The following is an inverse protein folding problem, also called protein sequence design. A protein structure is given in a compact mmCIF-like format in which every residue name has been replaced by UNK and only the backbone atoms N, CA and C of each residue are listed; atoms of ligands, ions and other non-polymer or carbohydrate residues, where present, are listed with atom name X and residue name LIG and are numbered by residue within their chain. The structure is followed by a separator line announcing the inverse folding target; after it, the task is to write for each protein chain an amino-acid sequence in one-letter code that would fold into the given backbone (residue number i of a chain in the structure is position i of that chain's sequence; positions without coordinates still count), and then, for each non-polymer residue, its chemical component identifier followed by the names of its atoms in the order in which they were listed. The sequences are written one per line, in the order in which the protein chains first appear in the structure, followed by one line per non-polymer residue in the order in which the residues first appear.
data_IF_262450829223
#
_entry.id   IF_262450829223
#
_cell.length_a   1.000
_cell.length_b   1.000
_cell.length_c   1.000
_cell.angle_alpha   90.00
_cell.angle_beta   90.00
_cell.angle_gamma   90.00
#
_symmetry.space_group_name_H-M   'P 1'
#
loop_
_entity.id
_entity.type
_entity.pdbx_description
1 polymer ?
#
# COMPACT_ATOMS: atom_id res chain seq x y z
N UNK A 1 21.45 15.57 0.64
CA UNK A 1 20.93 15.23 1.64
C UNK A 1 20.11 16.10 2.58
N UNK A 2 19.01 16.14 3.00
CA UNK A 2 17.85 17.49 3.06
C UNK A 2 17.86 17.99 4.77
N UNK A 3 17.66 19.81 4.46
CA UNK A 3 18.07 20.71 5.97
C UNK A 3 17.84 19.89 6.84
N UNK A 4 17.62 19.20 7.15
CA UNK A 4 16.73 18.41 8.65
C UNK A 4 18.04 19.07 9.92
N UNK A 5 19.30 19.77 9.84
CA UNK A 5 20.26 19.99 10.73
C UNK A 5 19.51 21.49 11.26
N UNK A 6 18.67 22.23 10.17
CA UNK A 6 18.43 23.78 10.75
C UNK A 6 17.07 23.39 11.34
N UNK A 7 16.31 22.72 10.93
CA UNK A 7 15.39 22.39 11.45
C UNK A 7 15.38 22.01 13.57
N UNK A 8 16.06 21.11 13.21
CA UNK A 8 16.45 20.43 14.34
C UNK A 8 17.27 21.86 15.48
N UNK A 9 17.69 22.57 15.13
CA UNK A 9 18.30 23.77 15.97
C UNK A 9 17.34 24.45 16.22
N UNK A 10 16.25 24.89 15.07
CA UNK A 10 15.02 26.08 15.50
C UNK A 10 14.58 25.19 16.95
N UNK A 11 14.29 23.78 16.72
CA UNK A 11 13.39 23.08 17.75
C UNK A 11 14.56 23.23 18.95
N UNK A 12 15.52 23.25 19.36
CA UNK A 12 16.32 22.82 20.00
C UNK A 12 16.49 24.80 20.60
N UNK A 13 16.14 25.93 19.99
CA UNK A 13 15.97 26.87 20.62
C UNK A 13 14.79 27.35 21.09
N UNK A 14 14.19 26.87 20.61
CA UNK A 14 12.27 27.18 20.95
C UNK A 14 12.30 26.39 22.17
N UNK A 15 12.66 24.97 21.94
CA UNK A 15 12.58 24.43 23.56
C UNK A 15 13.68 25.25 24.72
N UNK A 16 14.48 25.75 24.66
CA UNK A 16 15.29 26.37 25.36
C UNK A 16 14.84 27.63 25.80
N UNK A 17 14.11 28.28 25.23
CA UNK A 17 13.35 29.72 26.23
C UNK A 17 11.74 29.15 26.65
N UNK A 18 11.20 27.77 26.62
CA UNK A 18 10.68 27.29 27.49
C UNK A 18 10.91 28.04 28.86
N UNK A 19 9.96 28.22 29.98
CA UNK A 19 9.99 28.04 31.44
C UNK A 19 10.46 26.53 31.46
N UNK A 20 11.04 26.64 33.07
CA UNK A 20 10.94 24.95 33.40
C UNK A 20 9.78 24.07 33.47
N UNK A 21 8.72 24.55 33.69
CA UNK A 21 7.12 24.12 34.06
C UNK A 21 6.84 23.65 32.45
N UNK A 22 6.80 24.11 31.67
CA UNK A 22 6.85 24.19 30.01
C UNK A 22 7.64 22.76 29.77
N UNK A 23 9.45 23.08 29.85
CA UNK A 23 9.71 21.96 29.59
C UNK A 23 9.62 20.81 30.09
N UNK A 24 9.13 20.83 31.26
CA UNK A 24 8.78 19.31 32.23
C UNK A 24 7.33 18.87 31.37
N UNK A 25 6.50 19.38 31.14
CA UNK A 25 4.85 19.34 29.95
C UNK A 25 5.60 19.43 28.95
N UNK A 26 5.88 19.46 28.45
CA UNK A 26 6.37 19.37 26.76
C UNK A 26 7.35 17.79 26.74
N UNK A 27 8.24 17.64 27.69
CA UNK A 27 8.85 16.30 27.67
C UNK A 27 8.31 15.41 28.63
N UNK A 28 6.77 15.40 29.30
CA UNK A 28 5.93 14.56 29.24
C UNK A 28 5.17 14.43 28.11
N UNK A 29 4.46 15.11 27.48
CA UNK A 29 3.65 14.75 25.87
C UNK A 29 4.74 13.92 25.01
N UNK A 30 6.09 14.21 25.39
CA UNK A 30 6.89 13.23 24.25
C UNK A 30 6.87 12.23 24.98
N UNK A 31 7.11 11.67 26.31
CA UNK A 31 7.37 10.41 26.64
C UNK A 31 6.04 9.50 26.86
N UNK A 32 4.67 10.62 26.43
CA UNK A 32 3.51 9.91 26.69
C UNK A 32 3.05 9.26 25.52
N UNK A 33 3.54 10.62 24.29
CA UNK A 33 3.36 10.32 22.83
C UNK A 33 4.43 8.81 22.72
N UNK A 34 5.61 8.89 23.08
CA UNK A 34 6.48 7.70 23.19
C UNK A 34 6.04 6.47 23.71
N UNK A 35 5.42 6.46 25.00
CA UNK A 35 4.39 5.16 25.59
C UNK A 35 3.41 4.57 24.79
N UNK A 36 3.11 5.64 24.39
CA UNK A 36 1.25 5.14 23.09
C UNK A 36 2.37 4.39 22.15
N UNK A 37 2.93 5.33 21.55
CA UNK A 37 4.10 4.06 20.34
C UNK A 37 4.93 3.05 20.41
N UNK A 38 5.13 2.97 22.29
CA UNK A 38 5.96 2.00 22.42
C UNK A 38 5.62 0.90 22.76
N UNK A 39 3.87 0.98 23.74
CA UNK A 39 3.55 -0.37 24.09
C UNK A 39 2.16 -0.40 23.38
N UNK A 40 1.82 -0.94 22.61
CA UNK A 40 0.80 -1.26 21.57
C UNK A 40 0.63 -2.83 21.86
N UNK A 41 0.34 -3.61 23.01
CA UNK A 41 0.04 -5.24 23.00
C UNK A 41 -1.18 -5.24 21.67
N UNK A 42 -0.89 -6.43 21.32
CA UNK A 42 -1.95 -6.88 20.39
C UNK A 42 -3.45 -6.61 21.06
N UNK A 43 -3.95 -5.62 20.92
CA UNK A 43 -5.57 -5.41 21.31
C UNK A 43 -6.62 -6.41 21.00
N UNK A 44 -6.33 -7.47 19.94
CA UNK A 44 -6.96 -8.33 19.66
C UNK A 44 -7.51 -9.23 20.82
N UNK A 45 -8.75 -9.00 21.35
CA UNK A 45 -9.37 -9.83 21.71
C UNK A 45 -9.87 -11.18 21.46
N UNK A 46 -9.86 -12.50 21.72
CA UNK A 46 -10.02 -13.99 21.28
C UNK A 46 -11.41 -14.10 21.87
N UNK A 47 -12.58 -13.63 20.36
CA UNK A 47 -13.93 -14.37 21.25
C UNK A 47 -14.21 -15.57 20.59
N UNK A 48 -13.55 -16.46 19.87
CA UNK A 48 -13.81 -17.52 18.80
C UNK A 48 -12.51 -18.36 18.18
N UNK A 49 -13.03 -19.36 18.50
CA UNK A 49 -11.79 -20.41 17.73
C UNK A 49 -11.13 -20.16 16.53
N UNK A 50 -10.27 -19.44 15.93
CA UNK A 50 -9.64 -19.46 14.42
C UNK A 50 -9.66 -20.55 13.58
N UNK A 51 -10.09 -21.88 13.95
CA UNK A 51 -10.28 -23.21 13.08
C UNK A 51 -11.70 -23.40 12.75
N UNK A 52 -12.70 -23.05 13.83
CA UNK A 52 -13.95 -23.66 13.35
C UNK A 52 -14.85 -22.92 14.50
N UNK A 53 -14.77 -21.18 14.84
CA UNK A 53 -15.71 -20.33 15.00
C UNK A 53 -16.22 -20.61 16.23
N UNK A 54 -16.07 -21.50 16.78
CA UNK A 54 -16.31 -21.64 18.11
C UNK A 54 -16.05 -21.06 19.66
N UNK A 55 -17.10 -20.30 20.03
CA UNK A 55 -16.92 -19.55 21.73
C UNK A 55 -16.22 -20.77 22.82
N UNK A 56 -16.19 -22.27 22.61
CA UNK A 56 -15.65 -23.11 23.74
C UNK A 56 -14.23 -23.65 23.24
N UNK A 57 -13.46 -22.61 24.53
CA UNK A 57 -11.53 -22.94 24.31
C UNK A 57 -11.45 -22.25 26.06
N UNK A 58 -10.01 -23.22 25.89
CA UNK A 58 -9.12 -22.74 27.29
C UNK A 58 -8.06 -22.39 27.22
N UNK A 59 -7.77 -21.59 28.00
CA UNK A 59 -6.09 -21.94 27.98
C UNK A 59 -5.08 -22.65 28.34
N UNK A 60 -4.23 -23.22 27.20
CA UNK A 60 -3.61 -24.16 27.50
C UNK A 60 -2.28 -24.01 27.27
N UNK A 61 -1.58 -23.73 28.58
CA UNK A 61 -0.55 -23.41 28.71
C UNK A 61 0.27 -21.93 28.04
N UNK A 62 1.56 -21.97 28.22
CA UNK A 62 2.26 -21.01 27.24
C UNK A 62 3.82 -21.09 26.95
N UNK A 63 4.07 -20.32 25.50
CA UNK A 63 5.14 -20.88 24.56
C UNK A 63 5.98 -20.08 24.41
N UNK A 64 7.21 -19.81 24.65
CA UNK A 64 7.59 -18.53 24.55
C UNK A 64 7.05 -16.99 25.23
N UNK A 65 6.61 -17.52 26.21
CA UNK A 65 5.65 -16.01 27.02
C UNK A 65 4.44 -15.74 25.91
N UNK A 66 4.04 -16.49 25.57
CA UNK A 66 2.74 -16.41 24.66
C UNK A 66 1.67 -17.39 24.91
N UNK A 67 0.90 -16.84 25.44
CA UNK A 67 -0.51 -17.56 25.97
C UNK A 67 -0.76 -18.59 24.08
N UNK A 68 -1.41 -19.54 24.89
CA UNK A 68 -2.16 -20.77 23.99
C UNK A 68 -3.42 -20.80 24.47
N UNK A 69 -4.09 -21.53 23.55
CA UNK A 69 -5.46 -22.04 23.80
C UNK A 69 -5.52 -22.76 23.00
N UNK A 70 -6.75 -23.95 23.43
CA UNK A 70 -7.13 -25.02 23.38
C UNK A 70 -8.68 -25.19 23.04
N UNK A 71 -9.47 -25.02 21.81
CA UNK A 71 -10.30 -25.02 21.54
C UNK A 71 -11.35 -26.36 21.57
N UNK A 72 -12.16 -26.77 22.57
CA UNK A 72 -12.94 -27.81 22.82
C UNK A 72 -13.76 -28.47 21.67
N UNK A 73 -14.58 -28.05 21.00
CA UNK A 73 -14.66 -28.35 19.56
C UNK A 73 -14.30 -29.14 18.44
N UNK A 74 -13.25 -28.55 18.02
CA UNK A 74 -12.27 -28.77 17.26
C UNK A 74 -11.20 -29.40 17.57
N UNK A 75 -10.82 -29.06 18.81
CA UNK A 75 -9.56 -29.85 19.47
C UNK A 75 -8.59 -29.48 19.14
N UNK A 76 -8.10 -28.09 18.18
CA UNK A 76 -6.51 -27.61 17.59
C UNK A 76 -6.51 -26.64 18.55
N UNK A 77 -5.20 -26.43 18.61
CA UNK A 77 -4.49 -25.30 19.69
C UNK A 77 -3.72 -24.11 18.43
N UNK A 78 -4.15 -22.30 19.15
CA UNK A 78 -3.93 -21.64 18.64
C UNK A 78 -3.69 -20.37 19.78
N UNK A 79 -3.29 -19.31 19.60
CA UNK A 79 -2.43 -18.29 19.78
C UNK A 79 -3.39 -17.04 19.51
N UNK A 80 -2.99 -15.82 20.58
CA UNK A 80 -3.91 -14.72 20.18
C UNK A 80 -3.09 -13.92 18.55
N UNK A 81 -2.08 -14.25 18.10
CA UNK A 81 -1.53 -14.21 16.76
C UNK A 81 -2.06 -14.97 15.64
N UNK A 82 -2.79 -15.72 15.74
CA UNK A 82 -3.68 -17.01 14.90
C UNK A 82 -4.30 -15.96 14.09
N UNK A 83 -4.21 -16.07 12.80
CA UNK A 83 -5.04 -15.34 11.19
C UNK A 83 -4.39 -13.92 11.39
N UNK A 84 -3.15 -13.65 12.06
CA UNK A 84 -2.62 -12.16 11.53
C UNK A 84 -1.30 -12.43 11.18
N UNK A 85 -0.84 -11.02 10.79
CA UNK A 85 0.05 -10.93 9.71
C UNK A 85 1.64 -11.28 10.68
N UNK A 86 1.48 -11.58 11.58
CA UNK A 86 2.69 -11.97 12.97
C UNK A 86 2.80 -13.27 13.10
N UNK A 87 1.31 -13.96 12.65
CA UNK A 87 0.94 -15.31 13.06
C UNK A 87 2.79 -16.41 12.51
N UNK A 88 3.23 -17.42 13.75
CA UNK A 88 4.05 -17.91 13.20
C UNK A 88 5.57 -17.45 13.36
N UNK A 89 5.43 -16.32 13.64
CA UNK A 89 6.94 -15.86 13.03
C UNK A 89 7.61 -15.98 15.11
N UNK A 90 8.94 -16.21 14.54
CA UNK A 90 9.88 -16.50 15.20
C UNK A 90 10.75 -15.73 15.17
N UNK A 91 11.12 -14.34 14.91
CA UNK A 91 11.72 -13.39 14.88
C UNK A 91 11.31 -11.77 16.10
N UNK A 92 11.70 -11.74 16.64
CA UNK A 92 11.80 -10.12 17.63
C UNK A 92 10.64 -9.33 17.09
N UNK A 93 10.14 -8.55 17.80
CA UNK A 93 9.45 -7.66 17.56
C UNK A 93 10.32 -6.21 16.69
N UNK A 94 11.52 -6.32 17.20
CA UNK A 94 12.49 -5.63 16.65
C UNK A 94 12.72 -5.79 15.47
N UNK A 95 13.14 -6.70 14.93
CA UNK A 95 13.27 -7.07 13.50
C UNK A 95 11.75 -6.44 12.53
N UNK A 96 10.49 -6.61 13.34
CA UNK A 96 9.43 -6.42 12.56
C UNK A 96 9.43 -5.02 12.56
N UNK A 97 9.65 -4.07 13.54
CA UNK A 97 10.02 -2.65 13.29
C UNK A 97 11.12 -1.92 12.57
N UNK A 98 12.14 -2.61 12.61
CA UNK A 98 13.06 -2.30 11.09
C UNK A 98 12.16 -2.58 10.28
N UNK A 99 11.88 -3.91 9.88
CA UNK A 99 11.12 -4.23 8.49
C UNK A 99 10.08 -3.18 7.84
N UNK A 100 9.54 -2.87 8.80
CA UNK A 100 8.32 -1.77 8.75
C UNK A 100 9.18 -0.52 8.49
N UNK A 101 9.84 -0.10 8.90
CA UNK A 101 11.13 1.18 8.56
C UNK A 101 11.17 1.53 7.36
N UNK A 102 11.86 -0.26 6.83
CA UNK A 102 12.43 -0.31 5.00
C UNK A 102 11.42 -0.34 4.44
N UNK A 103 9.97 -0.56 4.66
CA UNK A 103 9.11 -0.44 3.90
C UNK A 103 8.71 1.28 3.96
N UNK A 104 8.61 1.49 5.18
CA UNK A 104 8.34 2.86 4.76
C UNK A 104 9.36 4.17 3.80
N UNK A 105 10.90 3.54 4.13
CA UNK A 105 11.81 4.06 2.97
C UNK A 105 12.05 3.32 2.12
N UNK A 106 10.84 2.74 1.54
CA UNK A 106 10.68 2.14 0.28
C UNK A 106 11.82 1.50 -0.28
N UNK A 107 12.28 0.38 0.42
CA UNK A 107 13.77 -0.41 0.42
C UNK A 107 13.83 -1.45 -0.31
N UNK A 108 14.38 -1.89 -1.43
CA UNK A 108 14.21 -3.29 -2.21
C UNK A 108 13.89 -4.01 -1.18
N UNK A 109 13.58 -5.25 -2.09
CA UNK A 109 13.78 -6.87 -0.83
C UNK A 109 14.97 -6.71 -0.26
N UNK A 110 16.38 -7.21 -1.60
CA UNK A 110 17.45 -7.60 -1.06
C UNK A 110 17.84 -6.11 0.09
N UNK A 111 17.95 -5.63 0.29
CA UNK A 111 18.25 -4.31 0.97
C UNK A 111 18.06 -4.23 2.44
N UNK A 112 16.53 -4.79 2.26
CA UNK A 112 15.36 -4.62 3.47
C UNK A 112 15.99 -6.55 4.12
N UNK A 113 16.45 -7.57 3.61
CA UNK A 113 16.60 -8.80 3.93
C UNK A 113 18.02 -8.91 4.63
N UNK A 114 18.95 -7.74 4.28
CA UNK A 114 20.27 -7.30 4.53
C UNK A 114 20.13 -6.70 6.38
N UNK A 115 19.31 -5.30 6.00
CA UNK A 115 18.96 -4.75 7.30
C UNK A 115 18.68 -5.61 8.59
N UNK A 116 17.33 -5.98 7.98
CA UNK A 116 16.88 -7.08 9.21
C UNK A 116 17.62 -8.23 9.46
N UNK A 117 18.49 -8.86 8.47
CA UNK A 117 19.41 -10.29 8.86
C UNK A 117 18.02 -11.34 8.69
N UNK A 118 17.49 -11.75 7.58
CA UNK A 118 16.54 -12.27 7.19
C UNK A 118 16.85 -13.04 5.92
N UNK A 119 16.24 -14.26 5.68
CA UNK A 119 16.33 -14.66 3.91
C UNK A 119 15.74 -13.88 2.86
N UNK A 120 15.89 -13.41 1.56
CA UNK A 120 15.32 -12.46 0.97
C UNK A 120 14.24 -13.77 0.68
N UNK A 121 13.23 -14.75 0.52
CA UNK A 121 12.06 -15.34 0.71
C UNK A 121 10.94 -15.13 1.44
N UNK A 122 11.85 -14.79 2.87
CA UNK A 122 11.23 -14.06 4.15
C UNK A 122 11.03 -12.64 4.18
N UNK A 123 11.16 -11.74 3.27
CA UNK A 123 11.77 -10.32 3.18
C UNK A 123 10.24 -10.30 2.26
N UNK A 124 9.97 -11.31 1.30
CA UNK A 124 9.27 -11.63 -0.06
C UNK A 124 8.11 -11.64 0.94
N UNK A 125 7.89 -12.66 1.39
CA UNK A 125 6.29 -12.88 1.89
C UNK A 125 6.26 -11.88 2.86
N UNK A 126 6.72 -11.72 3.98
CA UNK A 126 6.42 -10.52 5.10
C UNK A 126 5.87 -9.09 3.86
N UNK A 127 6.83 -8.65 3.36
CA UNK A 127 6.64 -7.90 2.38
C UNK A 127 4.96 -7.83 1.76
N UNK A 128 4.73 -9.36 0.87
CA UNK A 128 3.08 -9.42 0.44
C UNK A 128 2.18 -9.94 1.47
N UNK A 129 2.18 -10.09 2.09
CA UNK A 129 1.45 -10.38 3.17
C UNK A 129 0.94 -9.12 3.99
N UNK A 130 1.70 -8.06 4.18
CA UNK A 130 1.28 -6.78 4.48
C UNK A 130 0.62 -6.27 3.50
N UNK A 131 0.99 -6.25 2.11
CA UNK A 131 0.25 -5.79 0.59
C UNK A 131 -1.09 -5.92 0.47
N UNK A 132 -1.65 -7.24 1.16
CA UNK A 132 -2.22 -7.94 0.46
C UNK A 132 -3.71 -7.40 1.60
N UNK A 133 -3.05 -7.22 2.99
CA UNK A 133 -4.02 -6.26 3.52
C UNK A 133 -4.34 -5.07 3.78
N UNK A 134 -3.43 -4.50 3.45
CA UNK A 134 -3.40 -2.59 2.72
C UNK A 134 -4.17 -2.91 1.84
N UNK A 135 -4.54 -3.77 0.85
CA UNK A 135 -5.76 -3.79 -0.09
C UNK A 135 -6.75 -3.78 0.56
N UNK A 136 -7.23 -4.57 1.04
CA UNK A 136 -8.38 -4.41 2.14
C UNK A 136 -8.93 -2.87 2.35
N UNK A 137 -7.85 -2.09 2.88
CA UNK A 137 -8.12 -0.81 3.54
C UNK A 137 -8.19 -0.06 1.88
N UNK A 138 -8.30 -0.26 0.73
CA UNK A 138 -8.00 0.72 -0.64
C UNK A 138 -9.71 0.10 -1.14
N UNK A 139 -10.45 -0.80 -0.40
CA UNK A 139 -12.04 -0.70 -1.15
C UNK A 139 -12.33 0.20 0.40
N UNK A 140 -12.33 0.62 1.08
CA UNK A 140 -13.31 1.72 1.88
C UNK A 140 -12.84 3.17 1.37
N UNK A 141 -11.78 3.08 0.77
CA UNK A 141 -11.37 4.63 0.34
C UNK A 141 -12.42 5.65 -0.58
N UNK A 142 -12.78 6.12 -0.10
CA UNK A 142 -13.95 7.32 -0.98
C UNK A 142 -13.13 8.85 -1.38
N UNK A 143 -13.13 9.02 -2.11
CA UNK A 143 -12.33 10.29 -2.87
C UNK A 143 -13.39 11.20 -2.42
N UNK A 144 -13.72 12.34 -2.26
CA UNK A 144 -14.06 13.71 -1.53
C UNK A 144 -13.31 15.63 -1.92
N UNK A 145 -14.43 16.19 -2.47
CA UNK A 145 -13.69 17.53 -2.84
C UNK A 145 -13.45 17.54 -4.18
N UNK A 146 -12.20 17.82 -4.77
CA UNK A 146 -11.08 17.62 -5.86
C UNK A 146 -10.51 17.02 -6.13
N UNK A 147 -11.40 15.99 -7.32
CA UNK A 147 -10.42 14.51 -7.67
C UNK A 147 -10.07 14.65 -9.21
N UNK A 148 -8.97 14.23 -9.18
CA UNK A 148 -8.26 14.30 -10.02
C UNK A 148 -8.07 12.97 -10.78
N UNK A 149 -8.42 12.60 -11.76
CA UNK A 149 -8.06 11.20 -12.73
C UNK A 149 -7.59 10.96 -14.15
N UNK A 150 -6.28 10.04 -14.33
CA UNK A 150 -5.78 10.03 -15.12
C UNK A 150 -5.09 8.39 -15.26
N UNK A 151 -4.57 7.71 -16.53
CA UNK A 151 -3.84 6.58 -16.27
C UNK A 151 -2.59 6.74 -16.80
N UNK A 152 -1.72 5.74 -16.35
CA UNK A 152 -0.15 5.20 -15.91
C UNK A 152 -0.16 4.31 -16.77
N UNK A 153 1.09 3.84 -17.46
CA UNK A 153 1.30 2.68 -18.30
C UNK A 153 2.13 2.19 -17.21
N UNK A 154 2.60 0.81 -17.31
CA UNK A 154 3.61 -0.09 -17.12
C UNK A 154 4.20 -1.48 -17.58
N UNK A 155 5.10 -1.34 -18.20
CA UNK A 155 5.51 -2.89 -19.70
C UNK A 155 5.27 -3.67 -18.56
N UNK A 156 4.70 -4.88 -19.16
CA UNK A 156 4.40 -5.96 -18.44
C UNK A 156 5.99 -6.92 -18.18
N UNK A 157 5.53 -7.21 -16.83
CA UNK A 157 6.31 -7.64 -16.34
C UNK A 157 6.71 -9.31 -15.40
N UNK A 158 6.78 -10.28 -16.26
CA UNK A 158 6.94 -11.77 -16.29
C UNK A 158 8.02 -12.29 -14.20
N UNK A 159 8.43 -11.09 -14.21
CA UNK A 159 9.46 -11.81 -12.85
C UNK A 159 9.02 -12.29 -12.20
N UNK A 160 10.02 -13.86 -11.84
CA UNK A 160 10.20 -14.74 -11.23
C UNK A 160 9.32 -16.11 -12.36
N UNK A 161 8.82 -15.62 -13.36
CA UNK A 161 8.67 -16.98 -13.98
C UNK A 161 9.48 -17.22 -15.07
N UNK A 162 10.41 -18.18 -14.21
CA UNK A 162 11.40 -19.18 -15.51
C UNK A 162 11.35 -20.18 -16.48
N UNK A 163 10.92 -21.33 -15.82
CA UNK A 163 11.23 -22.99 -15.84
C UNK A 163 9.54 -23.40 -16.84
N UNK A 164 8.65 -23.11 -16.37
CA UNK A 164 7.25 -23.93 -17.11
C UNK A 164 6.13 -22.34 -17.22
N UNK A 165 6.90 -21.27 -18.13
CA UNK A 165 5.93 -20.54 -18.09
C UNK A 165 6.12 -19.90 -19.66
N UNK A 166 5.33 -20.23 -20.84
CA UNK A 166 5.55 -19.71 -21.98
C UNK A 166 4.53 -18.21 -21.75
N UNK A 167 6.02 -17.12 -22.64
CA UNK A 167 6.08 -15.95 -21.84
C UNK A 167 5.37 -15.77 -23.30
N UNK A 168 3.93 -14.57 -23.19
CA UNK A 168 3.23 -14.27 -24.61
C UNK A 168 4.16 -13.35 -25.50
N UNK A 169 4.97 -13.03 -25.11
CA UNK A 169 5.93 -12.48 -26.57
C UNK A 169 8.02 -13.07 -25.88
N UNK A 170 8.16 -12.27 -26.98
CA UNK A 170 9.73 -12.67 -27.26
C UNK A 170 10.41 -11.89 -25.49
N UNK A 171 11.76 -12.64 -24.90
CA UNK A 171 12.10 -12.27 -23.84
C UNK A 171 12.87 -11.07 -24.24
N UNK A 172 13.12 -10.19 -22.99
CA UNK A 172 13.84 -8.97 -24.11
C UNK A 172 14.51 -8.35 -22.33
N UNK A 173 15.68 -7.61 -22.27
CA UNK A 173 15.80 -6.91 -21.31
C UNK A 173 15.03 -6.10 -20.64
N UNK A 174 15.49 -5.56 -19.30
CA UNK A 174 14.89 -4.45 -18.86
C UNK A 174 15.34 -3.17 -19.00
N UNK A 175 14.24 -2.31 -19.61
CA UNK A 175 14.46 -1.11 -19.91
C UNK A 175 14.44 -1.12 -21.77
N UNK A 176 14.76 -2.31 -22.19
CA UNK A 176 14.30 -2.00 -23.82
C UNK A 176 12.98 -1.61 -23.73
N UNK A 177 12.81 -0.64 -24.67
CA UNK A 177 11.17 -0.48 -25.50
C UNK A 177 10.75 -1.57 -25.48
N UNK A 178 9.31 -1.17 -25.83
CA UNK A 178 8.13 -1.94 -26.15
C UNK A 178 8.33 -2.14 -27.78
N UNK A 179 8.27 -3.66 -28.50
CA UNK A 179 8.94 -3.88 -29.43
C UNK A 179 7.63 -3.41 -30.32
N UNK A 180 6.03 -2.86 -29.93
CA UNK A 180 5.27 -2.10 -30.84
C UNK A 180 4.64 -1.08 -30.50
N UNK A 181 5.11 0.12 -30.66
CA UNK A 181 4.87 1.43 -30.99
C UNK A 181 3.01 1.75 -30.38
N UNK A 182 3.25 2.93 -29.26
CA UNK A 182 1.82 2.60 -28.97
C UNK A 182 1.54 2.25 -27.35
N UNK A 183 0.16 2.40 -26.69
CA UNK A 183 -0.72 1.79 -25.98
C UNK A 183 -0.89 0.19 -26.91
N UNK A 184 -0.01 -0.69 -26.87
CA UNK A 184 0.42 -2.06 -27.09
C UNK A 184 -0.50 -2.86 -25.83
N UNK A 185 -1.11 -4.09 -26.05
CA UNK A 185 -1.69 -4.94 -24.99
C UNK A 185 -0.08 -5.25 -24.07
N UNK A 186 1.29 -5.01 -24.23
CA UNK A 186 2.09 -5.46 -24.02
C UNK A 186 2.54 -4.54 -22.14
N UNK A 187 1.17 -3.01 -22.04
CA UNK A 187 1.48 -2.60 -21.09
C UNK A 187 0.09 -2.72 -20.37
N UNK A 188 0.20 -3.02 -18.53
CA UNK A 188 -0.47 -2.63 -17.98
C UNK A 188 -1.22 -1.56 -17.84
N UNK A 189 -2.54 -0.89 -17.61
CA UNK A 189 -2.77 0.27 -17.37
C UNK A 189 -2.92 0.15 -16.35
N UNK A 190 -2.45 1.23 -15.77
CA UNK A 190 -3.23 1.76 -14.33
C UNK A 190 -4.12 2.98 -14.16
N UNK A 191 -5.48 2.72 -13.85
CA UNK A 191 -6.10 3.92 -13.54
C UNK A 191 -6.03 4.25 -12.37
N UNK A 192 -6.10 5.41 -11.82
CA UNK A 192 -6.00 6.31 -10.77
C UNK A 192 -6.68 7.39 -10.32
N UNK A 193 -6.96 7.45 -9.50
CA UNK A 193 -7.83 8.79 -8.74
C UNK A 193 -7.19 9.58 -7.44
N UNK A 194 -7.33 11.00 -7.53
CA UNK A 194 -6.29 11.42 -6.05
C UNK A 194 -6.99 12.19 -6.06
N UNK A 195 -7.87 13.02 -4.46
CA UNK A 195 -7.80 14.43 -4.07
C UNK A 195 -6.58 14.98 -3.85
N UNK A 196 -6.94 16.09 -3.66
CA UNK A 196 -6.12 17.39 -2.81
C UNK A 196 -5.89 16.96 -1.13
N UNK A 197 -6.70 16.28 -0.60
CA UNK A 197 -6.71 15.56 0.59
C UNK A 197 -5.43 14.57 1.07
N UNK A 198 -5.35 14.13 -0.04
CA UNK A 198 -3.83 12.90 0.16
C UNK A 198 -4.32 11.74 0.23
N UNK A 199 -6.08 11.42 -0.42
CA UNK A 199 -6.48 10.16 -0.63
C UNK A 199 -6.35 9.66 -1.83
N UNK A 200 -5.94 8.39 -2.63
CA UNK A 200 -5.90 7.83 -3.53
C UNK A 200 -6.27 6.95 -3.69
N UNK A 201 -6.50 6.03 -4.86
CA UNK A 201 -6.99 4.95 -5.23
C UNK A 201 -6.28 4.80 -6.91
N UNK A 202 -5.82 3.76 -7.03
CA UNK A 202 -5.10 2.92 -8.34
C UNK A 202 -5.90 1.20 -7.93
N UNK A 203 -5.49 1.21 -9.58
CA UNK A 203 -5.37 -0.95 -9.95
C UNK A 203 -5.45 -0.72 -11.86
N UNK A 204 -5.01 -1.46 -11.54
CA UNK A 204 -5.05 -2.18 -13.09
C UNK A 204 -5.76 -2.30 -13.36
N UNK A 205 -6.41 -1.92 -14.83
CA UNK A 205 -7.57 -1.73 -15.23
C UNK A 205 -7.80 -2.26 -16.47
N UNK A 206 -6.95 -2.74 -17.05
CA UNK A 206 -6.25 -3.35 -18.51
C UNK A 206 -5.41 -3.58 -19.18
N UNK A 207 -5.01 -4.16 -20.11
CA UNK A 207 -4.00 -4.16 -20.78
C UNK A 207 -3.78 -3.56 -22.27
N UNK A 208 -3.16 -2.23 -21.94
CA UNK A 208 -3.26 -1.46 -23.53
C UNK A 208 -4.12 -0.30 -23.60
N UNK A 209 -5.09 0.05 -24.13
CA UNK A 209 -5.92 1.40 -23.86
C UNK A 209 -6.93 0.82 -23.41
N UNK A 210 -7.62 1.34 -22.34
CA UNK A 210 -8.85 0.80 -21.51
C UNK A 210 -10.13 1.63 -22.30
N UNK A 211 -11.20 1.00 -21.86
CA UNK A 211 -12.08 1.22 -22.70
C UNK A 211 -13.34 1.43 -21.04
N UNK A 212 -14.14 2.03 -21.28
CA UNK A 212 -15.12 3.02 -20.03
C UNK A 212 -15.55 2.00 -18.97
N UNK A 213 -15.78 0.73 -19.58
CA UNK A 213 -15.70 -0.53 -18.47
C UNK A 213 -14.44 -0.63 -17.67
N UNK A 214 -13.90 -0.48 -18.07
CA UNK A 214 -12.91 -0.53 -17.18
C UNK A 214 -12.24 0.40 -16.09
N UNK A 215 -12.63 2.14 -16.59
CA UNK A 215 -12.55 3.11 -16.08
C UNK A 215 -13.71 2.76 -15.00
N UNK A 216 -14.63 2.04 -15.00
CA UNK A 216 -16.23 2.06 -14.05
C UNK A 216 -15.79 1.20 -12.79
N UNK A 217 -14.85 0.06 -13.40
CA UNK A 217 -14.63 -0.89 -12.60
C UNK A 217 -14.09 -0.64 -11.18
N UNK A 218 -12.83 0.75 -11.61
CA UNK A 218 -12.06 1.47 -10.64
C UNK A 218 -12.33 2.76 -10.06
N UNK A 219 -13.38 3.04 -10.72
CA UNK A 219 -13.75 4.56 -9.93
C UNK A 219 -14.94 4.87 -9.55
N UNK A 220 -15.99 3.56 -10.21
CA UNK A 220 -17.30 3.68 -9.68
C UNK A 220 -17.69 3.39 -8.16
N UNK A 221 -18.66 4.25 -7.35
CA UNK A 221 -18.84 4.31 -5.79
C UNK A 221 -17.21 4.80 -5.30
N UNK A 222 -16.24 5.40 -6.20
CA UNK A 222 -15.30 5.21 -4.94
C UNK A 222 -15.08 7.19 -4.94
N UNK A 223 -15.65 7.88 -6.00
CA UNK A 223 -16.04 9.20 -5.98
C UNK A 223 -17.00 9.58 -5.42
N UNK A 224 -17.53 10.58 -4.08
CA UNK A 224 -18.32 11.34 -3.81
C UNK A 224 -19.00 11.85 -4.65
N UNK A 225 -20.55 11.98 -4.61
CA UNK A 225 -21.46 12.91 -5.80
C UNK A 225 -21.13 14.00 -5.86
N UNK A 226 -20.96 14.79 -4.59
CA UNK A 226 -20.45 16.51 -4.52
C UNK A 226 -19.17 17.00 -4.74
N UNK A 227 -18.37 16.01 -5.28
CA UNK A 227 -16.79 16.37 -5.84
C UNK A 227 -17.12 16.60 -7.18
N UNK A 228 -16.21 17.65 -7.19
CA UNK A 228 -15.81 18.39 -8.38
C UNK A 228 -14.29 17.20 -9.49
N UNK A 229 -14.75 16.75 -10.33
CA UNK A 229 -14.04 15.38 -11.02
C UNK A 229 -13.44 16.06 -12.27
N UNK A 230 -11.86 15.71 -12.17
CA UNK A 230 -10.78 17.01 -13.06
C UNK A 230 -10.11 15.74 -14.00
N UNK A 231 -10.34 15.73 -15.04
CA UNK A 231 -9.21 14.55 -16.24
C UNK A 231 -9.00 15.50 -17.03
N UNK A 232 -7.97 14.90 -17.88
CA UNK A 232 -7.49 14.71 -18.96
C UNK A 232 -8.57 14.98 -20.23
N UNK A 233 -8.13 15.20 -21.83
CA UNK A 233 -9.02 15.37 -22.76
C UNK A 233 -9.83 14.13 -23.18
N UNK A 234 -9.45 12.93 -22.50
CA UNK A 234 -9.74 11.68 -22.66
C UNK A 234 -11.56 11.14 -22.48
N UNK A 235 -11.78 11.03 -23.77
CA UNK A 235 -13.58 11.21 -24.26
C UNK A 235 -13.85 10.10 -23.55
N UNK A 236 -13.73 9.13 -22.69
CA UNK A 236 -14.44 8.19 -21.72
C UNK A 236 -14.34 8.41 -20.41
N UNK A 237 -13.62 9.65 -19.93
CA UNK A 237 -14.00 10.18 -18.84
C UNK A 237 -15.34 10.96 -18.46
N UNK A 238 -15.70 11.72 -20.02
CA UNK A 238 -16.92 12.68 -19.83
C UNK A 238 -18.00 11.49 -19.56
N UNK A 239 -18.12 10.39 -20.02
CA UNK A 239 -19.30 9.73 -19.87
C UNK A 239 -19.17 8.63 -18.81
N UNK A 240 -17.96 8.62 -18.00
CA UNK A 240 -17.77 8.00 -16.98
C UNK A 240 -18.34 9.22 -15.83
N UNK A 241 -18.42 10.64 -16.04
CA UNK A 241 -18.26 11.10 -14.93
C UNK A 241 -20.27 11.85 -14.95
N UNK A 242 -20.97 11.98 -16.22
CA UNK A 242 -22.22 11.65 -16.77
C UNK A 242 -22.59 10.49 -15.97
N UNK A 243 -22.28 9.47 -15.96
CA UNK A 243 -22.69 8.12 -15.18
C UNK A 243 -22.86 8.21 -13.79
N UNK A 244 -21.59 8.64 -13.29
CA UNK A 244 -21.87 8.88 -11.91
C UNK A 244 -22.43 10.34 -11.79
N UNK A 245 -23.02 11.26 -12.13
CA UNK A 245 -23.57 12.16 -12.01
C UNK A 245 -22.60 13.45 -11.56
N UNK A 246 -21.38 13.40 -11.86
CA UNK A 246 -20.38 14.37 -11.19
C UNK A 246 -19.84 15.92 -11.74
N UNK A 247 -20.19 16.83 -11.37
CA UNK A 247 -19.37 18.01 -11.70
C UNK A 247 -17.77 17.63 -12.54
N UNK A 248 -18.23 17.55 -14.07
CA UNK A 248 -16.93 17.45 -14.37
C UNK A 248 -15.91 18.52 -15.43
N UNK A 249 -14.70 18.38 -15.06
CA UNK A 249 -13.87 19.92 -15.57
C UNK A 249 -12.68 19.09 -16.59
N UNK A 250 -13.07 19.09 -17.47
CA UNK A 250 -11.56 18.44 -18.60
C UNK A 250 -10.72 19.35 -19.03
N UNK A 251 -9.57 18.99 -18.58
CA UNK A 251 -8.43 19.80 -19.16
C UNK A 251 -8.23 20.08 -20.35
N UNK A 252 -8.20 21.07 -21.59
CA UNK A 252 -7.72 20.83 -22.63
C UNK A 252 -6.32 20.54 -23.30
N UNK A 253 -6.66 19.38 -24.38
CA UNK A 253 -4.80 18.94 -24.70
C UNK A 253 -4.00 20.44 -24.99
N UNK A 254 -3.23 20.00 -24.71
CA UNK A 254 -1.86 21.11 -24.51
C UNK A 254 -1.70 22.47 -23.55
N UNK A 255 -2.71 22.17 -22.45
CA UNK A 255 -3.30 23.07 -21.49
C UNK A 255 -2.93 22.44 -20.31
N UNK A 256 -2.44 23.07 -19.27
CA UNK A 256 -1.52 22.69 -18.02
C UNK A 256 -2.82 23.07 -16.98
N UNK A 257 -3.80 23.68 -17.17
CA UNK A 257 -4.58 24.57 -16.21
C UNK A 257 -5.87 24.57 -16.94
N UNK A 258 -7.48 25.12 -16.13
CA UNK A 258 -8.25 25.41 -16.79
C UNK A 258 -8.84 26.10 -15.64
N UNK A 259 -8.67 27.52 -15.57
CA UNK A 259 -8.88 28.41 -14.63
C UNK A 259 -8.28 28.11 -13.58
N UNK A 260 -8.97 27.96 -12.10
CA UNK A 260 -8.61 27.23 -11.39
C UNK A 260 -7.79 25.78 -11.05
N UNK A 261 -8.57 25.09 -11.86
CA UNK A 261 -8.25 23.51 -11.98
C UNK A 261 -6.86 23.30 -12.96
N UNK A 262 -6.17 22.00 -12.41
CA UNK A 262 -4.94 21.62 -13.18
C UNK A 262 -4.87 19.87 -12.49
N UNK A 263 -3.93 18.98 -13.11
CA UNK A 263 -3.79 17.98 -13.07
C UNK A 263 -2.62 17.68 -12.97
N UNK A 264 -2.12 18.45 -11.74
CA UNK A 264 -0.75 18.44 -11.32
C UNK A 264 -0.70 17.71 -10.03
N UNK A 265 -1.54 16.95 -9.59
CA UNK A 265 -1.32 15.92 -8.38
C UNK A 265 -1.66 14.81 -8.83
N UNK A 266 -2.46 14.32 -9.95
CA UNK A 266 -2.37 12.98 -10.38
C UNK A 266 -0.81 13.27 -11.29
N UNK A 267 -0.79 13.86 -11.85
CA UNK A 267 0.89 13.81 -12.16
C UNK A 267 1.95 13.33 -11.32
N UNK A 268 2.00 14.36 -9.93
CA UNK A 268 2.79 13.62 -9.42
C UNK A 268 2.89 12.40 -8.64
N UNK A 269 1.22 12.07 -8.87
CA UNK A 269 1.45 10.90 -8.01
C UNK A 269 1.92 9.61 -9.19
N UNK A 270 1.45 9.96 -10.38
CA UNK A 270 2.23 8.97 -11.24
C UNK A 270 3.75 9.07 -11.42
N UNK A 271 4.26 10.37 -11.24
CA UNK A 271 5.90 10.27 -11.10
C UNK A 271 6.49 9.91 -9.96
N UNK A 272 5.72 10.13 -8.52
CA UNK A 272 6.67 9.04 -7.93
C UNK A 272 6.10 7.75 -7.81
N UNK A 273 4.94 7.13 -8.59
CA UNK A 273 4.94 5.88 -8.73
C UNK A 273 5.67 5.02 -9.18
N UNK A 274 6.37 6.01 -10.75
CA UNK A 274 7.02 5.36 -11.24
C UNK A 274 8.31 5.48 -10.79
N UNK A 275 8.80 6.23 -9.85
CA UNK A 275 10.02 6.30 -9.31
C UNK A 275 10.61 5.40 -8.72
N UNK A 276 9.44 5.34 -7.77
CA UNK A 276 9.12 3.79 -6.48
C UNK A 276 9.64 2.80 -7.04
N UNK A 277 8.88 2.64 -8.09
CA UNK A 277 8.63 1.02 -8.82
C UNK A 277 10.14 0.79 -9.57
N UNK A 278 10.78 1.57 -10.45
CA UNK A 278 11.72 1.61 -11.04
C UNK A 278 13.40 1.88 -10.32
N UNK A 279 13.03 2.93 -9.70
CA UNK A 279 14.48 3.11 -9.21
C UNK A 279 14.79 2.79 -7.72
N UNK A 280 13.56 2.68 -6.96
CA UNK A 280 13.47 2.14 -5.06
C UNK A 280 13.48 0.55 -5.34
N UNK A 281 12.28 0.36 -6.29
CA UNK A 281 12.00 -1.39 -5.70
C UNK A 281 12.94 -2.21 -6.75
N UNK A 282 13.34 -1.47 -7.93
CA UNK A 282 14.16 -2.28 -9.19
C UNK A 282 12.75 -2.85 -9.51
N UNK A 283 11.68 -2.74 -9.98
CA UNK A 283 10.47 -3.27 -10.59
C UNK A 283 10.20 -4.35 -10.33
N UNK A 284 8.42 -4.91 -10.27
CA UNK A 284 7.74 -5.50 -9.83
C UNK A 284 7.23 -6.39 -10.69
N UNK A 285 6.76 -7.78 -10.66
CA UNK A 285 6.16 -8.50 -11.54
C UNK A 285 4.47 -7.67 -11.64
N UNK A 286 3.96 -7.48 -12.70
CA UNK A 286 2.67 -7.44 -13.28
C UNK A 286 1.61 -7.80 -12.13
N UNK A 287 1.44 -9.27 -11.74
CA UNK A 287 0.44 -9.48 -10.92
C UNK A 287 0.56 -9.33 -9.72
N UNK A 288 1.64 -8.50 -9.12
CA UNK A 288 1.62 -8.18 -7.67
C UNK A 288 1.46 -6.66 -8.02
N UNK A 289 1.13 -5.90 -9.08
CA UNK A 289 1.06 -4.61 -9.52
C UNK A 289 0.38 -3.77 -8.35
N UNK A 290 -1.19 -4.47 -8.33
CA UNK A 290 -2.25 -4.01 -7.44
C UNK A 290 -1.50 -3.43 -5.97
N UNK A 291 -0.66 -4.73 -5.47
CA UNK A 291 -0.19 -4.45 -3.88
C UNK A 291 0.50 -2.91 -3.85
N UNK A 292 1.62 -3.14 -4.77
CA UNK A 292 2.66 -2.36 -5.12
C UNK A 292 1.83 -0.78 -5.24
N UNK A 293 0.84 -0.71 -6.03
CA UNK A 293 -0.20 0.54 -5.98
C UNK A 293 -0.94 1.01 -4.54
N UNK A 294 -1.19 -0.11 -3.90
CA UNK A 294 -1.73 0.42 -2.50
C UNK A 294 -0.57 0.85 -1.49
N UNK A 295 0.63 -0.22 -1.61
CA UNK A 295 1.98 0.34 -1.10
C UNK A 295 2.26 1.98 -1.00
N UNK A 296 2.01 2.57 -2.63
CA UNK A 296 2.23 3.54 -2.80
C UNK A 296 1.30 4.85 -2.49
N UNK A 297 0.43 4.72 -2.59
CA UNK A 297 -0.77 5.48 -1.93
C UNK A 297 -0.29 5.44 -0.15
N UNK A 298 -0.09 4.41 0.22
CA UNK A 298 -0.01 4.90 1.81
C UNK A 298 1.74 5.77 2.52
N UNK A 299 2.53 4.88 1.28
CA UNK A 299 4.04 5.50 1.12
C UNK A 299 4.12 6.81 0.88
N UNK A 300 3.51 7.12 -0.13
CA UNK A 300 4.08 8.64 -0.47
C UNK A 300 3.25 9.45 -0.82
N UNK A 301 1.46 9.20 -0.91
CA UNK A 301 0.77 9.56 -1.37
C UNK A 301 -0.30 10.29 -0.09
N UNK A 302 -0.18 9.29 0.93
CA UNK A 302 -1.04 9.45 1.82
C UNK A 302 -0.92 10.80 3.01
N UNK A 303 -1.24 11.66 3.47
CA UNK A 303 -0.14 12.65 4.55
C UNK A 303 -0.18 12.41 5.66
N UNK A 304 -0.91 11.24 6.23
CA UNK A 304 -0.28 10.63 7.50
C UNK A 304 0.92 10.79 8.21
N UNK A 305 0.85 11.64 9.52
CA UNK A 305 2.24 11.82 10.40
C UNK A 305 2.40 10.02 10.64
N UNK A 306 3.66 9.76 11.26
CA UNK A 306 3.57 9.05 12.42
C UNK A 306 3.52 7.12 11.31
N UNK A 307 3.42 7.52 9.71
CA UNK A 307 3.17 6.39 8.89
C UNK A 307 3.89 4.89 9.53
N UNK A 308 4.44 4.81 10.32
CA UNK A 308 5.54 3.60 10.68
C UNK A 308 4.39 3.27 11.80
N UNK A 309 4.42 4.21 12.68
CA UNK A 309 3.28 3.73 13.77
C UNK A 309 2.13 2.52 13.36
N UNK A 310 1.32 3.76 12.43
CA UNK A 310 0.44 3.50 12.03
C UNK A 310 0.15 1.61 11.01
N UNK A 311 1.47 1.72 10.34
CA UNK A 311 1.74 0.33 9.47
C UNK A 311 1.99 -0.73 10.54
N UNK A 312 2.64 -0.30 11.49
CA UNK A 312 2.89 -1.39 12.64
C UNK A 312 1.68 -1.87 13.38
N UNK A 313 0.95 -0.94 14.22
CA UNK A 313 -0.31 -0.92 14.36
C UNK A 313 -1.36 -2.06 14.15
N UNK A 314 -1.24 -1.49 12.71
CA UNK A 314 -2.30 -2.35 11.48
C UNK A 314 -1.95 -3.63 11.33
N UNK A 315 -0.15 -3.72 11.19
CA UNK A 315 0.30 -5.44 11.03
C UNK A 315 -0.15 -6.39 12.32
N UNK A 316 -0.26 -6.01 13.47
CA UNK A 316 -0.67 -6.26 14.76
C UNK A 316 -1.73 -6.80 14.79
N UNK A 317 -2.84 -5.91 14.00
CA UNK A 317 -4.34 -6.32 14.83
C UNK A 317 -4.77 -7.14 13.67
N UNK A 318 -4.41 -6.64 12.26
CA UNK A 318 -5.16 -6.91 11.05
C UNK A 318 -4.97 -8.32 10.65
N UNK A 319 -5.82 -8.98 10.16
CA UNK A 319 -5.59 -10.77 9.38
C UNK A 319 -4.61 -10.81 8.51
N UNK A 320 -4.27 -11.37 8.46
CA UNK A 320 -3.49 -12.50 7.15
C UNK A 320 -4.52 -12.60 6.04
N UNK A 321 -4.33 -12.07 5.05
CA UNK A 321 -5.22 -12.45 3.82
C UNK A 321 -4.63 -13.66 3.40
N UNK A 322 -3.24 -13.68 2.79
CA UNK A 322 -2.79 -14.64 2.08
C UNK A 322 -1.62 -15.40 2.85
N UNK A 323 -1.54 -16.50 2.23
CA UNK A 323 -1.06 -17.71 3.29
C UNK A 323 0.94 -17.61 1.99
N UNK A 324 1.82 -17.71 2.57
CA UNK A 324 3.35 -17.48 1.66
C UNK A 324 3.23 -17.94 0.23
N UNK A 325 3.04 -19.50 0.27
CA UNK A 325 2.78 -20.14 -1.03
C UNK A 325 2.14 -20.10 -1.70
N UNK A 326 1.38 -19.23 -1.95
CA UNK A 326 0.20 -19.20 -2.34
C UNK A 326 0.41 -17.64 -3.30
N UNK A 327 1.20 -16.85 -2.35
CA UNK A 327 2.13 -15.49 -2.88
C UNK A 327 2.74 -15.83 -4.39
N UNK A 328 3.71 -16.84 -4.28
CA UNK A 328 4.29 -17.47 -5.19
C UNK A 328 3.61 -17.64 -6.47
N UNK A 329 2.61 -18.32 -6.17
CA UNK A 329 1.79 -18.89 -7.31
C UNK A 329 0.86 -17.95 -7.68
N UNK A 330 0.66 -16.90 -7.42
CA UNK A 330 -0.34 -16.16 -7.95
C UNK A 330 -0.12 -16.01 -9.34
N UNK A 331 -1.51 -15.99 -10.30
CA UNK A 331 -1.56 -15.62 -11.88
C UNK A 331 -1.24 -14.46 -12.16
N UNK A 332 -0.44 -14.39 -13.46
CA UNK A 332 -0.46 -13.30 -14.24
C UNK A 332 -1.58 -12.31 -14.57
N UNK A 333 -2.15 -11.42 -14.44
CA UNK A 333 -3.06 -10.19 -14.31
C UNK A 333 -2.53 -10.81 -16.02
N UNK A 334 -4.02 -11.45 -16.90
CA UNK A 334 -4.02 -11.00 -18.57
C UNK A 334 -3.59 -12.61 -19.52
N UNK A 335 -3.53 -13.33 -18.75
CA UNK A 335 -4.06 -14.98 -19.30
C UNK A 335 -5.43 -14.95 -19.08
N UNK A 336 -6.18 -14.35 -19.01
CA UNK A 336 -7.99 -15.00 -18.91
C UNK A 336 -8.18 -14.41 -20.10
N UNK A 337 -8.19 -15.08 -20.82
CA UNK A 337 -8.34 -15.33 -22.23
C UNK A 337 -9.99 -14.45 -23.03
#
# INVERSE_FOLDING_TARGET
MPNHTNELKIIKQLFNNLTKTDKKAFLKTIKDKEKSITKTPIQKEIKECPHCKSNQFVKNGKKDNKQRFMCKDCKKTFTLTNNTILFSTKTDIKVWKKFVRCMIEKYSLKKTAEICKISLPTAFAWRHKILDALQNIQNEVELNGVVEADETYFPLSFKGHHKNFKLPRLSKHRDTQALKRGLSKEQACVTSGVNLNGKSIAKVSDLGKPKIKDLIKVLSNKVSRDSIFVTDSFRAYLKLANNMELSHIRIPKKKHKLGSFNIQTINSYHSHLKDMIKHKIKGVATKYLDNYLVYHNFVNFAKESYKEVILFEYIQNNECVSLSLEISHRECLGLVG
#
